data_IF_222164365666
#
_entry.id   IF_222164365666
#
_cell.length_a   1.000
_cell.length_b   1.000
_cell.length_c   1.000
_cell.angle_alpha   90.00
_cell.angle_beta   90.00
_cell.angle_gamma   90.00
#
_symmetry.space_group_name_H-M   'P 1'
#
loop_
_entity.id
_entity.type
_entity.pdbx_description
1 polymer ?
#
# COMPACT_ATOMS: atom_id res chain seq x y z
N UNK A 1 5.38 15.81 6.43
CA UNK A 1 5.15 14.38 6.47
C UNK A 1 5.93 12.91 7.01
N UNK A 2 5.46 12.51 7.76
CA UNK A 2 6.20 11.23 7.84
C UNK A 2 6.04 10.09 6.78
N UNK A 3 7.38 9.67 7.08
CA UNK A 3 7.77 8.40 5.92
C UNK A 3 6.81 7.53 5.60
N UNK A 4 5.77 7.44 4.32
CA UNK A 4 4.97 6.44 4.28
C UNK A 4 5.38 5.26 4.01
N UNK A 5 4.63 4.18 5.03
CA UNK A 5 4.76 2.67 5.07
C UNK A 5 3.92 2.11 5.03
N UNK A 6 4.04 0.61 3.92
CA UNK A 6 2.71 -0.32 4.01
C UNK A 6 3.73 -1.87 4.40
N UNK A 7 2.88 -2.58 5.19
CA UNK A 7 3.11 -3.52 5.50
C UNK A 7 1.44 -4.72 5.10
N UNK A 8 2.09 -5.82 4.08
CA UNK A 8 1.60 -6.75 3.80
C UNK A 8 1.85 -7.94 4.03
N UNK A 9 0.54 -8.84 4.62
CA UNK A 9 1.31 -10.60 5.54
C UNK A 9 0.31 -11.16 4.52
N UNK A 10 1.13 -12.00 4.02
CA UNK A 10 0.68 -13.40 3.37
C UNK A 10 0.99 -14.54 4.04
N UNK A 11 -0.70 -15.40 3.92
CA UNK A 11 -0.36 -16.58 5.11
C UNK A 11 -0.71 -17.96 3.75
N UNK A 12 0.52 -18.73 3.79
CA UNK A 12 0.49 -19.78 3.10
C UNK A 12 0.63 -20.05 1.75
N UNK A 13 1.85 -18.64 1.56
CA UNK A 13 2.40 -18.56 0.07
C UNK A 13 3.68 -18.76 0.56
N UNK A 14 4.05 -19.38 -0.82
CA UNK A 14 5.55 -19.60 -1.31
C UNK A 14 6.24 -17.77 -1.53
N UNK A 15 7.73 -17.75 -0.69
CA UNK A 15 8.47 -16.61 -1.49
C UNK A 15 8.82 -16.70 -2.92
N UNK A 16 8.73 -17.93 -3.50
CA UNK A 16 8.98 -17.92 -5.31
C UNK A 16 7.74 -17.11 -5.75
N UNK A 17 6.89 -17.56 -4.97
CA UNK A 17 5.35 -16.85 -6.10
C UNK A 17 5.32 -15.58 -5.91
N UNK A 18 5.65 -15.02 -4.66
CA UNK A 18 5.98 -13.55 -4.27
C UNK A 18 6.58 -13.06 -5.35
N UNK A 19 7.78 -13.62 -5.89
CA UNK A 19 8.88 -12.51 -6.34
C UNK A 19 8.78 -12.98 -7.55
N UNK A 20 7.78 -13.55 -8.55
CA UNK A 20 6.90 -13.44 -8.80
C UNK A 20 6.15 -12.31 -9.48
N UNK A 21 5.65 -12.14 -8.22
CA UNK A 21 4.39 -10.98 -8.41
C UNK A 21 5.13 -9.71 -7.90
N UNK A 22 6.20 -9.68 -8.16
CA UNK A 22 7.34 -8.49 -7.56
C UNK A 22 7.52 -8.06 -6.59
N UNK A 23 7.09 -8.66 -5.36
CA UNK A 23 7.58 -8.75 -3.38
C UNK A 23 8.92 -8.94 -3.54
N UNK A 24 10.37 -8.38 -4.36
CA UNK A 24 11.20 -8.26 -4.20
C UNK A 24 12.05 -7.36 -3.37
N UNK A 25 12.68 -7.30 -2.74
CA UNK A 25 13.84 -6.32 -2.23
C UNK A 25 14.40 -5.74 -3.49
N UNK A 26 13.75 -4.32 -3.57
CA UNK A 26 15.15 -3.64 -4.47
C UNK A 26 13.47 -3.17 -5.29
N UNK A 27 12.43 -3.77 -5.40
CA UNK A 27 11.63 -3.54 -6.91
C UNK A 27 10.38 -2.70 -5.99
N UNK A 28 9.77 -2.05 -7.12
CA UNK A 28 8.53 -0.95 -6.85
C UNK A 28 7.32 -1.68 -7.66
N UNK A 29 6.94 -2.64 -6.51
CA UNK A 29 5.85 -3.28 -6.83
C UNK A 29 4.35 -2.24 -6.64
N UNK A 30 3.40 -2.05 -7.75
CA UNK A 30 2.06 -1.49 -7.31
C UNK A 30 0.88 -2.50 -7.20
N UNK A 31 -0.13 -2.22 -5.83
CA UNK A 31 -0.85 -3.15 -5.43
C UNK A 31 -2.43 -2.01 -5.39
N UNK A 32 -3.06 -3.11 -5.31
CA UNK A 32 -4.82 -2.33 -5.14
C UNK A 32 -5.17 -3.19 -4.04
N UNK A 33 -5.70 -2.75 -2.61
CA UNK A 33 -6.51 -3.55 -1.95
C UNK A 33 -7.87 -3.07 -2.10
N UNK A 34 -8.52 -3.87 -1.77
CA UNK A 34 -10.19 -4.09 -1.64
C UNK A 34 -11.20 -4.39 -0.64
N UNK A 35 -11.64 -3.51 -0.02
CA UNK A 35 -12.05 -4.01 1.45
C UNK A 35 -13.57 -3.46 1.80
N UNK A 36 -14.21 -4.05 2.08
CA UNK A 36 -16.00 -4.00 1.93
C UNK A 36 -15.99 -4.08 3.36
N UNK A 37 -17.39 -3.47 4.09
CA UNK A 37 -17.78 -3.44 5.23
C UNK A 37 -19.04 -2.73 5.27
N UNK A 38 -19.88 -3.30 6.59
CA UNK A 38 -21.17 -2.34 6.52
C UNK A 38 -21.09 -1.45 7.89
N UNK A 39 -21.61 -0.17 7.06
CA UNK A 39 -21.88 0.85 7.86
C UNK A 39 -23.70 0.97 8.10
N UNK A 40 -24.18 1.59 9.43
CA UNK A 40 -25.22 1.76 9.75
C UNK A 40 -26.26 1.07 8.57
N UNK A 41 -25.75 -0.49 8.82
CA UNK A 41 -26.35 -0.90 7.78
C UNK A 41 -26.68 -1.07 6.22
N UNK A 42 -25.78 0.12 5.75
CA UNK A 42 -25.56 0.45 4.33
C UNK A 42 -23.79 -0.77 3.92
N UNK A 43 -23.84 -1.69 2.96
CA UNK A 43 -22.74 -1.98 2.05
C UNK A 43 -21.70 -0.49 1.85
N UNK A 44 -20.47 -1.08 2.18
CA UNK A 44 -19.50 0.24 1.45
C UNK A 44 -18.72 -0.34 1.22
N UNK A 45 -17.33 0.07 -0.03
CA UNK A 45 -16.24 -0.27 0.11
C UNK A 45 -15.44 0.92 -0.16
N UNK A 46 -14.29 0.60 0.27
CA UNK A 46 -13.01 1.19 0.24
C UNK A 46 -12.23 0.42 -1.20
N UNK A 47 -11.38 1.49 -2.06
CA UNK A 47 -10.03 1.10 -2.54
C UNK A 47 -8.99 1.87 -2.45
N UNK A 48 -7.69 0.90 -2.22
CA UNK A 48 -6.59 1.48 -1.50
C UNK A 48 -5.69 0.95 -2.45
N UNK A 49 -4.91 1.83 -3.55
CA UNK A 49 -3.74 1.53 -4.43
C UNK A 49 -2.53 2.51 -3.37
N UNK A 50 -1.52 1.87 -3.65
CA UNK A 50 -0.35 2.22 -3.13
C UNK A 50 1.24 1.28 -4.34
N UNK A 51 2.13 2.19 -4.41
CA UNK A 51 2.97 2.03 -4.67
C UNK A 51 4.37 2.23 -4.36
N UNK A 52 5.39 1.16 -3.94
CA UNK A 52 6.57 1.83 -3.15
C UNK A 52 7.75 0.75 -3.37
N UNK A 53 8.78 0.90 -2.99
CA UNK A 53 9.84 -0.07 -2.49
C UNK A 53 9.60 -1.06 -1.70
N UNK A 54 10.14 -2.07 -2.34
CA UNK A 54 9.94 -3.09 -1.12
C UNK A 54 11.25 -3.26 -0.22
N UNK A 55 10.95 -2.76 0.90
CA UNK A 55 12.53 -2.20 1.75
C UNK A 55 12.62 -4.08 2.86
N UNK A 56 11.56 -5.02 3.15
CA UNK A 56 12.54 -5.96 3.71
C UNK A 56 10.97 -6.97 3.17
N UNK A 57 11.58 -8.65 3.65
CA UNK A 57 10.60 -9.69 2.97
C UNK A 57 11.06 -10.12 4.55
N UNK A 58 9.91 -10.81 4.95
CA UNK A 58 10.10 -11.49 6.53
C UNK A 58 9.84 -12.85 6.48
N UNK A 59 9.96 -13.97 7.22
CA UNK A 59 8.88 -15.14 6.84
C UNK A 59 8.87 -15.57 8.02
N UNK A 60 7.33 -16.04 8.50
CA UNK A 60 7.79 -16.44 9.87
C UNK A 60 7.78 -17.75 10.09
N UNK A 61 8.38 -18.21 11.47
CA UNK A 61 9.29 -19.49 12.07
C UNK A 61 8.37 -20.99 11.02
N UNK A 62 9.14 -21.70 10.59
CA UNK A 62 8.21 -23.00 9.77
C UNK A 62 8.16 -23.90 10.91
N UNK A 63 7.02 -24.32 11.25
CA UNK A 63 6.49 -25.57 11.67
C UNK A 63 6.97 -26.98 11.07
N UNK A 64 7.32 -27.62 11.32
CA UNK A 64 7.06 -28.86 10.55
C UNK A 64 6.45 -30.11 9.97
N UNK A 65 4.54 -28.85 10.52
CA UNK A 65 3.63 -29.63 9.86
C UNK A 65 2.88 -29.10 8.67
N UNK A 66 3.06 -27.96 8.66
CA UNK A 66 2.12 -27.33 7.19
C UNK A 66 2.58 -26.01 7.08
N UNK A 67 2.61 -25.68 5.68
CA UNK A 67 3.10 -24.54 4.94
C UNK A 67 1.79 -23.34 4.99
N UNK A 68 1.07 -23.88 5.12
CA UNK A 68 -0.38 -23.39 5.31
C UNK A 68 -0.17 -22.42 6.44
N UNK A 69 0.41 -22.47 7.65
CA UNK A 69 0.34 -21.27 8.87
C UNK A 69 1.74 -20.52 8.29
N UNK A 70 2.89 -20.49 7.79
CA UNK A 70 3.47 -20.02 7.50
C UNK A 70 3.04 -18.98 6.96
N UNK A 71 3.72 -17.40 7.59
CA UNK A 71 3.46 -16.19 7.02
C UNK A 71 4.82 -15.53 6.09
N UNK A 72 4.38 -14.72 5.19
CA UNK A 72 5.21 -13.65 4.84
C UNK A 72 4.86 -12.31 5.19
N UNK A 73 5.88 -11.64 5.44
CA UNK A 73 5.43 -10.04 5.83
C UNK A 73 5.98 -9.21 5.02
N UNK A 74 5.55 -8.60 4.22
CA UNK A 74 6.13 -7.85 2.85
C UNK A 74 6.09 -6.14 3.52
N UNK A 75 7.52 -5.80 3.90
CA UNK A 75 7.60 -4.16 4.58
C UNK A 75 7.80 -2.98 2.91
N UNK A 76 7.02 -2.20 3.17
CA UNK A 76 7.21 -1.02 1.73
C UNK A 76 7.56 0.27 2.05
N UNK A 77 8.14 1.08 1.88
CA UNK A 77 8.21 2.45 1.78
C UNK A 77 7.60 2.77 0.46
N UNK A 78 6.68 3.45 0.81
CA UNK A 78 5.75 3.82 -0.41
C UNK A 78 5.74 5.44 -1.20
N UNK A 79 5.87 5.58 -2.15
CA UNK A 79 6.17 6.60 -3.33
C UNK A 79 4.59 7.03 -3.31
N UNK A 80 3.90 6.73 -3.63
CA UNK A 80 2.21 6.82 -4.21
C UNK A 80 1.46 6.11 -3.11
N UNK A 81 0.33 6.66 -2.78
CA UNK A 81 -0.97 5.76 -1.77
C UNK A 81 -2.38 6.61 -2.32
N UNK A 82 -2.93 5.84 -2.60
CA UNK A 82 -4.16 6.77 -2.77
C UNK A 82 -5.72 6.18 -1.80
N UNK A 83 -6.46 6.16 -1.70
CA UNK A 83 -7.54 6.24 -0.83
C UNK A 83 -9.14 6.60 -1.45
N UNK A 84 -10.17 5.69 -2.19
CA UNK A 84 -11.47 5.80 -2.35
C UNK A 84 -12.28 5.23 -1.51
N UNK A 85 -13.35 6.12 -1.11
CA UNK A 85 -14.55 5.43 -1.27
C UNK A 85 -15.54 5.53 -2.34
N UNK A 86 -16.14 4.28 -2.52
CA UNK A 86 -17.67 4.64 -3.80
C UNK A 86 -17.18 5.41 -4.30
N UNK A 87 -16.07 5.47 -4.88
CA UNK A 87 -15.31 6.33 -5.97
C UNK A 87 -14.95 7.75 -5.69
N UNK A 88 -15.01 8.08 -4.33
CA UNK A 88 -14.56 9.28 -3.45
C UNK A 88 -13.79 9.64 -3.60
N UNK A 89 -12.21 10.12 -3.74
CA UNK A 89 -10.86 10.37 -3.47
C UNK A 89 -10.97 10.93 -1.59
N UNK A 90 -10.49 10.23 -0.88
CA UNK A 90 -10.51 10.58 0.29
C UNK A 90 -9.05 11.18 0.65
N UNK A 91 -8.15 10.30 0.10
CA UNK A 91 -6.50 10.92 0.16
C UNK A 91 -5.66 10.53 -0.93
N UNK A 92 -4.94 10.88 -1.56
CA UNK A 92 -3.79 10.59 -2.32
C UNK A 92 -2.92 11.58 -2.03
N UNK A 93 -1.42 10.68 -1.82
CA UNK A 93 -0.42 10.94 -1.29
C UNK A 93 0.73 10.56 -3.03
N UNK A 94 1.21 11.74 -3.25
CA UNK A 94 2.25 11.22 -4.79
C UNK A 94 3.57 11.81 -4.16
N UNK A 95 4.62 11.68 -4.09
CA UNK A 95 5.76 12.13 -2.99
C UNK A 95 7.00 12.71 -4.21
N UNK A 96 6.61 11.50 -5.34
CA UNK A 96 7.34 12.40 -6.83
C UNK A 96 7.23 13.13 -7.38
N UNK A 97 5.39 13.80 -7.40
CA UNK A 97 4.83 14.65 -8.52
C UNK A 97 4.16 15.83 -6.70
N UNK A 98 5.05 15.68 -5.71
CA UNK A 98 4.77 16.74 -4.62
C UNK A 98 3.41 16.82 -4.39
N UNK A 99 2.51 16.07 -4.46
CA UNK A 99 1.04 16.36 -4.41
C UNK A 99 0.75 15.66 -2.92
N UNK A 100 -0.78 16.16 -2.44
CA UNK A 100 -1.43 15.88 -1.27
C UNK A 100 -2.67 16.24 -1.19
N UNK A 101 -3.61 15.26 -1.46
CA UNK A 101 -4.68 16.05 -1.85
C UNK A 101 -5.58 15.10 -0.73
N UNK A 102 -6.33 15.79 0.06
CA UNK A 102 -7.51 15.22 0.88
C UNK A 102 -8.61 15.85 0.53
N UNK A 103 -9.91 14.96 0.42
CA UNK A 103 -11.18 15.25 -0.27
C UNK A 103 -10.79 15.81 -1.80
N UNK A 104 -9.88 15.40 -2.84
CA UNK A 104 -9.58 15.49 -4.10
C UNK A 104 -9.04 17.48 -3.98
N UNK A 105 -8.75 17.81 -2.60
CA UNK A 105 -8.53 19.44 -2.41
C UNK A 105 -6.63 19.26 -2.18
N UNK A 106 -5.74 19.55 -3.14
CA UNK A 106 -4.65 19.37 -3.02
C UNK A 106 -4.57 20.94 -1.73
N UNK A 107 -3.18 19.98 -1.28
CA UNK A 107 -3.29 20.76 0.45
C UNK A 107 -1.22 21.69 -0.34
N UNK A 108 -0.64 21.01 -1.01
CA UNK A 108 0.49 21.19 -1.53
C UNK A 108 0.90 22.07 -2.77
N UNK A 109 -0.27 21.98 -3.43
CA UNK A 109 -0.17 23.28 -4.86
C UNK A 109 0.43 24.57 -3.96
N UNK A 110 -0.10 25.43 -3.24
CA UNK A 110 0.34 26.57 -3.25
C UNK A 110 2.03 26.73 -2.61
N UNK A 111 2.35 25.75 -2.25
CA UNK A 111 3.91 25.59 -1.42
C UNK A 111 4.50 24.74 -2.76
N UNK A 112 3.97 24.03 -3.57
CA UNK A 112 4.88 23.60 -4.47
C UNK A 112 5.09 24.46 -6.20
N UNK A 113 4.10 25.61 -5.87
CA UNK A 113 4.03 26.62 -6.85
C UNK A 113 5.52 27.71 -6.75
N UNK A 114 5.74 27.68 -5.23
CA UNK A 114 6.73 28.42 -4.45
C UNK A 114 8.61 27.62 -5.02
N UNK A 115 8.11 26.56 -5.05
CA UNK A 115 9.91 25.77 -4.93
C UNK A 115 9.75 25.06 -6.58
N UNK A 116 10.93 24.84 -6.85
CA UNK A 116 11.76 24.13 -7.67
C UNK A 116 11.87 22.55 -8.01
N UNK A 117 10.43 21.64 -8.30
CA UNK A 117 10.06 20.68 -8.10
C UNK A 117 11.21 19.77 -9.02
#
# INVERSE_FOLDING_TARGET
>A
MEALTCQVKFWGIDTDVLALLGCVVGQKPRFTAYEGYMSNGTALGTIEEFEGFVSKVTRDARSGESLSEVSVTVDLALNYYKQTLEGRELIEIDTERFTRRINGVDQLGGLAAKIRL
#
